data_IF_166110262208
#
_entry.id   IF_166110262208
#
_cell.length_a   1.000
_cell.length_b   1.000
_cell.length_c   1.000
_cell.angle_alpha   90.00
_cell.angle_beta   90.00
_cell.angle_gamma   90.00
#
_symmetry.space_group_name_H-M   'P 1'
#
loop_
_entity.id
_entity.type
_entity.pdbx_description
1 polymer ?
#
# COMPACT_ATOMS: atom_id res chain seq x y z
N UNK A 1 -44.99 36.74 38.26
CA UNK A 1 -44.62 36.54 37.15
C UNK A 1 -43.15 35.38 37.31
N UNK A 2 -42.38 35.12 38.78
CA UNK A 2 -41.21 34.52 39.03
C UNK A 2 -40.99 32.97 38.69
N UNK A 3 -42.82 32.71 38.90
CA UNK A 3 -43.24 31.04 38.64
C UNK A 3 -43.14 30.39 36.81
N UNK A 4 -43.37 30.97 36.46
CA UNK A 4 -43.73 31.23 34.74
C UNK A 4 -42.24 30.99 33.86
N UNK A 5 -41.16 31.78 34.94
CA UNK A 5 -39.93 31.53 34.50
C UNK A 5 -39.55 30.22 34.56
N UNK A 6 -39.47 29.54 35.69
CA UNK A 6 -38.93 28.51 36.05
C UNK A 6 -39.29 27.31 35.70
N UNK A 7 -40.24 27.07 35.06
CA UNK A 7 -41.38 26.55 34.01
C UNK A 7 -40.49 26.36 32.47
N UNK A 8 -40.13 27.42 32.07
CA UNK A 8 -39.57 27.74 30.89
C UNK A 8 -37.90 27.22 30.97
N UNK A 9 -36.75 27.15 31.66
CA UNK A 9 -36.11 26.62 31.96
C UNK A 9 -36.06 25.51 32.01
N UNK A 10 -36.92 24.57 32.79
CA UNK A 10 -37.13 23.39 32.69
C UNK A 10 -37.23 22.98 31.60
N UNK A 11 -38.26 22.96 30.90
CA UNK A 11 -38.94 23.04 29.83
C UNK A 11 -37.27 22.76 28.63
N UNK A 12 -36.85 23.86 28.63
CA UNK A 12 -35.68 24.20 27.78
C UNK A 12 -34.61 22.94 27.84
N UNK A 13 -34.20 22.19 29.08
CA UNK A 13 -33.19 21.58 29.34
C UNK A 13 -33.82 20.30 29.11
N UNK A 14 -35.51 19.61 29.14
CA UNK A 14 -35.44 18.63 28.88
C UNK A 14 -35.36 18.25 27.10
N UNK A 15 -35.80 19.38 26.79
CA UNK A 15 -35.66 19.34 25.47
C UNK A 15 -34.25 19.09 24.68
N UNK A 16 -33.75 19.65 25.26
CA UNK A 16 -31.85 19.30 25.65
C UNK A 16 -31.78 17.41 25.31
N UNK A 17 -31.84 17.36 26.56
CA UNK A 17 -31.83 15.84 26.70
C UNK A 17 -32.30 14.76 26.07
N UNK A 18 -33.20 14.98 25.28
CA UNK A 18 -33.50 14.18 23.91
C UNK A 18 -32.86 14.37 22.88
N UNK A 19 -31.95 15.28 22.62
CA UNK A 19 -31.19 15.10 21.19
C UNK A 19 -29.55 14.66 21.83
N UNK A 20 -29.14 14.63 22.84
CA UNK A 20 -28.23 13.86 23.48
C UNK A 20 -28.28 12.33 23.60
N UNK A 21 -29.73 11.78 23.75
CA UNK A 21 -29.72 10.33 23.21
C UNK A 21 -29.82 9.67 21.89
N UNK A 22 -29.94 10.35 20.80
CA UNK A 22 -30.38 10.38 19.59
C UNK A 22 -28.76 10.03 19.03
N UNK A 23 -27.44 10.89 19.64
CA UNK A 23 -26.44 10.34 19.80
C UNK A 23 -25.26 9.67 19.95
N UNK A 24 -25.94 8.71 21.07
CA UNK A 24 -25.87 7.82 21.67
C UNK A 24 -26.17 6.77 21.27
N UNK A 25 -26.86 6.16 20.25
CA UNK A 25 -27.61 4.91 19.84
C UNK A 25 -26.36 4.73 18.76
N UNK A 26 -25.51 3.91 19.44
CA UNK A 26 -24.63 3.67 18.38
C UNK A 26 -25.36 2.26 18.15
N UNK A 27 -25.59 2.13 16.48
CA UNK A 27 -26.23 0.96 16.09
C UNK A 27 -24.87 0.02 16.69
N UNK A 28 -25.68 -1.22 17.01
CA UNK A 28 -24.53 -1.96 17.24
C UNK A 28 -23.73 -2.83 16.21
N UNK A 29 -22.65 -2.39 16.12
CA UNK A 29 -21.90 -2.91 14.92
C UNK A 29 -22.04 -4.35 14.85
N UNK A 30 -22.18 -4.77 13.87
CA UNK A 30 -22.33 -6.36 13.91
C UNK A 30 -21.10 -6.79 12.65
N UNK A 31 -20.18 -7.36 13.63
CA UNK A 31 -18.31 -7.55 12.84
C UNK A 31 -19.08 -8.69 11.86
N UNK A 32 -18.81 -8.87 10.35
CA UNK A 32 -18.68 -10.01 9.73
C UNK A 32 -17.86 -10.73 9.64
N UNK A 33 -17.99 -12.10 8.84
CA UNK A 33 -16.49 -12.76 8.76
C UNK A 33 -16.03 -12.37 8.03
N UNK A 34 -16.09 -11.36 7.02
CA UNK A 34 -14.45 -10.91 6.45
C UNK A 34 -13.92 -9.55 7.33
N UNK A 35 -15.06 -9.21 7.95
CA UNK A 35 -14.20 -7.73 9.23
C UNK A 35 -13.32 -9.00 9.85
N UNK A 36 -13.40 -10.08 9.95
CA UNK A 36 -12.70 -10.80 11.32
C UNK A 36 -11.38 -11.58 10.49
N UNK A 37 -11.64 -12.36 9.22
CA UNK A 37 -10.73 -12.49 8.61
C UNK A 37 -9.48 -11.61 8.07
N UNK A 38 -10.23 -10.14 8.33
CA UNK A 38 -9.30 -8.90 7.80
C UNK A 38 -8.64 -8.10 9.16
N UNK A 39 -9.22 -8.30 10.40
CA UNK A 39 -8.86 -7.64 11.04
C UNK A 39 -8.17 -8.57 12.75
N UNK A 40 -8.35 -9.90 12.61
CA UNK A 40 -7.66 -10.83 13.28
C UNK A 40 -6.55 -11.38 12.82
N UNK A 41 -5.23 -11.77 14.03
CA UNK A 41 -4.25 -12.73 13.79
C UNK A 41 -5.03 -14.28 13.54
N UNK A 42 -5.23 -14.12 12.64
CA UNK A 42 -6.05 -16.27 12.24
C UNK A 42 -4.96 -17.30 12.50
N UNK A 43 -5.07 -18.54 12.74
CA UNK A 43 -4.25 -19.43 13.12
C UNK A 43 -3.50 -19.58 11.76
N UNK A 44 -3.74 -18.90 10.51
CA UNK A 44 -2.60 -19.15 9.52
C UNK A 44 -2.22 -18.55 9.12
N UNK A 45 -2.25 -16.80 9.90
CA UNK A 45 -1.08 -15.62 10.10
C UNK A 45 -0.26 -16.07 10.77
N UNK A 46 -0.80 -16.45 12.06
CA UNK A 46 0.24 -16.80 13.45
C UNK A 46 1.66 -17.21 13.63
N UNK A 47 1.09 -18.83 12.80
CA UNK A 47 2.50 -19.31 12.44
C UNK A 47 3.54 -18.94 11.87
N UNK A 48 3.86 -17.93 11.41
CA UNK A 48 4.76 -17.48 10.15
C UNK A 48 5.03 -16.06 9.90
N UNK A 49 6.32 -15.61 10.44
CA UNK A 49 6.36 -14.21 10.43
C UNK A 49 7.68 -14.12 9.02
N UNK A 50 6.72 -12.85 8.54
CA UNK A 50 7.25 -12.45 7.24
C UNK A 50 8.94 -11.65 7.28
N UNK A 51 9.94 -11.83 6.61
CA UNK A 51 11.15 -11.94 6.85
C UNK A 51 11.49 -10.72 5.22
N UNK A 52 10.43 -10.81 4.30
CA UNK A 52 11.60 -10.58 3.15
C UNK A 52 9.92 -10.62 1.67
N UNK A 53 10.13 -9.22 1.19
CA UNK A 53 8.81 -9.21 0.01
C UNK A 53 9.98 -9.05 -1.30
N UNK A 54 9.89 -9.27 -2.38
CA UNK A 54 9.88 -9.42 -3.64
C UNK A 54 9.08 -9.45 -4.56
N UNK A 55 8.31 -8.22 -4.54
CA UNK A 55 7.20 -7.29 -5.62
C UNK A 55 7.38 -7.56 -7.01
N UNK A 56 7.05 -8.06 -7.74
CA UNK A 56 7.65 -7.96 -9.25
C UNK A 56 6.92 -7.54 -10.35
N UNK A 57 6.21 -6.74 -10.35
CA UNK A 57 5.15 -6.20 -11.34
C UNK A 57 5.25 -5.42 -12.73
N UNK A 58 4.44 -5.67 -13.30
CA UNK A 58 4.05 -4.85 -14.83
C UNK A 58 2.66 -3.88 -14.58
N UNK A 59 3.09 -3.03 -14.85
CA UNK A 59 1.45 -2.10 -14.80
C UNK A 59 1.23 -1.84 -16.50
N UNK A 60 0.08 -1.96 -16.28
CA UNK A 60 -0.22 -1.46 -18.20
C UNK A 60 -1.33 -0.25 -17.80
N UNK A 61 -0.96 0.94 -18.17
CA UNK A 61 -1.82 2.35 -18.36
C UNK A 61 -2.95 1.96 -19.22
N UNK A 62 -2.86 1.54 -20.57
CA UNK A 62 -3.59 1.19 -21.42
C UNK A 62 -5.23 0.75 -21.36
N UNK A 63 -4.86 -0.26 -20.35
CA UNK A 63 -6.24 -1.52 -20.04
C UNK A 63 -6.37 -1.23 -18.45
N UNK A 64 -5.66 -0.53 -17.59
CA UNK A 64 -5.62 -0.05 -16.36
C UNK A 64 -5.15 -1.46 -15.18
N UNK A 65 -4.71 -2.55 -16.05
CA UNK A 65 -4.00 -3.59 -14.86
C UNK A 65 -2.94 -3.81 -14.61
N UNK A 66 -3.04 -4.33 -13.65
CA UNK A 66 -1.64 -4.53 -12.65
C UNK A 66 -1.24 -6.07 -13.00
N UNK A 67 -0.44 -7.02 -13.18
CA UNK A 67 0.35 -8.46 -13.53
C UNK A 67 1.85 -8.68 -13.18
N UNK A 68 2.07 -9.69 -11.65
CA UNK A 68 3.36 -10.16 -11.81
C UNK A 68 3.32 -11.05 -10.27
N UNK A 69 3.94 -10.93 -9.36
CA UNK A 69 4.68 -11.54 -8.80
C UNK A 69 4.62 -10.94 -7.50
N UNK A 70 4.49 -11.55 -6.08
CA UNK A 70 5.21 -11.29 -4.57
C UNK A 70 5.90 -12.44 -4.43
N UNK A 71 6.74 -12.41 -4.35
CA UNK A 71 7.84 -13.37 -3.73
C UNK A 71 8.04 -13.18 -1.84
N UNK A 72 7.22 -14.43 -1.14
CA UNK A 72 7.27 -14.10 0.33
C UNK A 72 8.38 -15.15 0.81
N UNK A 73 9.43 -14.60 1.69
CA UNK A 73 10.56 -15.11 2.21
C UNK A 73 9.91 -15.07 3.61
N UNK A 74 10.11 -16.00 4.45
CA UNK A 74 9.15 -15.83 5.64
C UNK A 74 10.00 -17.26 6.80
N UNK A 75 9.80 -17.07 7.70
CA UNK A 75 10.51 -17.69 9.52
C UNK A 75 9.40 -18.61 10.21
N UNK A 76 9.00 -19.86 9.77
CA UNK A 76 8.13 -20.41 10.70
C UNK A 76 8.08 -20.16 12.12
N UNK A 77 7.05 -19.57 12.67
CA UNK A 77 7.28 -19.61 14.10
C UNK A 77 6.87 -21.24 14.85
N UNK A 78 5.83 -21.31 14.26
CA UNK A 78 4.49 -22.64 14.98
C UNK A 78 4.72 -23.63 13.40
N UNK A 79 4.39 -24.84 13.90
CA UNK A 79 3.96 -25.41 13.02
C UNK A 79 2.66 -25.81 12.49
N UNK A 80 2.89 -25.41 11.21
CA UNK A 80 1.55 -25.17 10.79
C UNK A 80 1.58 -25.42 9.31
N UNK A 81 0.47 -26.02 8.15
CA UNK A 81 0.60 -26.34 6.99
C UNK A 81 -0.26 -25.27 6.01
N UNK A 82 -1.14 -24.20 6.82
CA UNK A 82 -2.01 -23.70 5.70
C UNK A 82 -1.82 -22.28 5.96
N UNK A 83 -1.42 -21.31 4.81
CA UNK A 83 -1.20 -20.09 4.70
C UNK A 83 -2.49 -19.12 4.49
N UNK A 84 -2.89 -18.06 5.29
CA UNK A 84 -3.11 -16.91 4.83
C UNK A 84 -2.55 -15.87 4.24
N UNK A 85 -2.86 -15.79 2.72
CA UNK A 85 -2.32 -14.11 1.56
C UNK A 85 -3.80 -13.55 1.64
N UNK A 86 -3.94 -12.48 1.61
CA UNK A 86 -4.98 -11.35 1.71
C UNK A 86 -4.65 -10.77 0.15
N UNK A 87 -5.87 -10.73 -0.66
CA UNK A 87 -5.59 -9.79 -1.86
C UNK A 87 -7.43 -9.37 -2.51
N UNK A 88 -7.36 -8.28 -2.10
CA UNK A 88 -8.96 -7.98 -2.29
C UNK A 88 -9.19 -8.14 -4.14
N UNK A 89 -10.54 -8.55 -4.29
CA UNK A 89 -11.29 -8.47 -5.71
C UNK A 89 -11.32 -7.09 -5.79
N UNK A 90 -10.72 -6.84 -7.22
CA UNK A 90 -10.96 -8.26 -8.39
C UNK A 90 -10.00 -8.20 -8.48
N UNK A 91 -8.97 -8.36 -8.12
CA UNK A 91 -7.42 -9.15 -8.21
C UNK A 91 -7.71 -10.08 -8.14
N UNK A 92 -7.13 -11.40 -8.55
CA UNK A 92 -6.98 -12.72 -9.05
C UNK A 92 -5.06 -13.38 -8.41
N UNK A 93 -5.56 -14.36 -7.66
CA UNK A 93 -4.21 -15.44 -7.92
C UNK A 93 -4.31 -16.26 -9.15
N UNK A 94 -3.03 -16.35 -9.43
CA UNK A 94 -3.40 -17.67 -10.98
C UNK A 94 -2.39 -18.43 -10.15
N UNK A 95 -1.03 -18.48 -9.83
CA UNK A 95 -1.10 -19.94 -9.22
C UNK A 95 -0.10 -19.42 -7.90
N UNK A 96 0.65 -20.29 -6.79
CA UNK A 96 1.17 -20.41 -6.28
C UNK A 96 2.32 -20.92 -6.32
N UNK A 97 3.62 -21.25 -5.94
CA UNK A 97 4.79 -22.12 -5.60
C UNK A 97 5.30 -21.63 -4.84
N UNK A 98 5.76 -23.20 -4.05
CA UNK A 98 6.78 -23.30 -3.32
C UNK A 98 7.47 -24.78 -3.58
N UNK A 99 9.22 -24.51 -3.41
CA UNK A 99 9.95 -25.32 -3.42
C UNK A 99 9.68 -25.97 -5.06
N UNK A 100 9.40 -25.34 -6.07
CA UNK A 100 8.96 -25.71 -7.21
C UNK A 100 8.01 -26.76 -7.38
N UNK A 101 7.14 -26.95 -6.34
CA UNK A 101 5.74 -27.17 -6.61
C UNK A 101 4.70 -26.29 -6.43
N UNK A 102 3.42 -26.39 -7.31
CA UNK A 102 2.51 -25.56 -7.62
C UNK A 102 1.95 -25.66 -6.05
N UNK A 103 0.94 -25.35 -5.61
CA UNK A 103 0.32 -25.30 -3.99
C UNK A 103 -0.96 -24.98 -4.73
N UNK A 104 -2.12 -25.73 -4.15
CA UNK A 104 -3.38 -25.83 -4.13
C UNK A 104 -3.93 -24.28 -3.44
N UNK A 105 -4.85 -23.42 -3.37
CA UNK A 105 -5.09 -22.72 -2.64
C UNK A 105 -6.89 -22.13 -2.96
N UNK A 106 -7.74 -21.90 -1.96
CA UNK A 106 -9.17 -21.41 -2.74
C UNK A 106 -8.82 -20.16 -1.59
N UNK A 107 -10.22 -19.36 -2.40
CA UNK A 107 -10.39 -17.85 -2.35
C UNK A 107 -11.95 -18.19 -1.33
N UNK A 108 -11.76 -17.60 -0.21
CA UNK A 108 -12.61 -16.37 0.74
C UNK A 108 -13.06 -15.88 1.02
N UNK A 109 -13.98 -14.46 0.08
CA UNK A 109 -13.78 -12.99 0.05
C UNK A 109 -12.94 -12.25 -0.67
N UNK A 110 -11.59 -11.78 0.06
CA UNK A 110 -10.21 -11.21 0.14
C UNK A 110 -9.05 -11.88 0.28
N UNK A 111 -9.79 -13.05 0.81
CA UNK A 111 -8.73 -13.86 1.06
C UNK A 111 -8.15 -14.66 1.00
N UNK A 112 -7.06 -15.63 0.76
CA UNK A 112 -6.56 -16.91 -0.22
C UNK A 112 -6.06 -17.28 0.93
N UNK A 113 -6.71 -18.79 0.92
CA UNK A 113 -6.05 -19.56 1.73
C UNK A 113 -4.92 -21.12 0.87
N UNK A 114 -4.09 -20.80 1.47
CA UNK A 114 -2.75 -21.93 0.55
C UNK A 114 -2.69 -22.78 1.52
N UNK A 115 -2.98 -24.06 0.62
CA UNK A 115 -2.24 -25.14 1.13
C UNK A 115 -1.18 -26.08 0.78
N UNK A 116 -0.02 -25.81 2.16
CA UNK A 116 1.09 -26.00 1.96
C UNK A 116 1.36 -27.60 1.58
N UNK A 117 2.43 -28.43 0.88
CA UNK A 117 2.83 -29.65 0.53
C UNK A 117 2.74 -30.53 1.77
N UNK A 118 3.56 -29.74 2.59
CA UNK A 118 4.05 -30.55 4.34
C UNK A 118 3.43 -29.31 5.60
N UNK A 119 3.66 -30.22 6.71
CA UNK A 119 3.70 -29.23 8.14
C UNK A 119 4.87 -28.47 7.93
N UNK A 120 4.99 -27.20 8.45
CA UNK A 120 6.24 -26.33 8.18
C UNK A 120 6.67 -26.54 9.83
N UNK A 121 7.49 -26.40 9.55
CA UNK A 121 8.46 -26.74 11.43
C UNK A 121 9.14 -25.65 11.88
N UNK A 122 9.04 -25.36 13.02
CA UNK A 122 9.62 -24.14 13.43
C UNK A 122 11.26 -23.83 13.39
N UNK A 123 11.59 -22.14 13.46
CA UNK A 123 13.06 -21.84 12.66
C UNK A 123 13.05 -22.28 11.27
N UNK A 124 12.19 -22.95 10.58
CA UNK A 124 12.76 -22.87 9.20
C UNK A 124 12.30 -21.46 8.21
N UNK A 125 13.30 -21.52 7.81
CA UNK A 125 13.06 -20.15 6.77
C UNK A 125 12.82 -20.82 5.61
N UNK A 126 11.20 -20.42 4.84
CA UNK A 126 11.13 -20.62 3.74
C UNK A 126 10.53 -19.66 2.96
N UNK A 127 10.50 -19.98 1.66
CA UNK A 127 9.75 -18.74 0.30
C UNK A 127 9.06 -19.37 -0.56
N UNK A 128 8.17 -18.50 -0.63
CA UNK A 128 6.93 -19.18 -1.76
C UNK A 128 6.55 -18.08 -2.63
N UNK A 129 6.56 -18.53 -3.97
CA UNK A 129 6.06 -17.04 -5.17
C UNK A 129 4.48 -17.10 -5.11
N UNK A 130 3.46 -16.08 -4.86
CA UNK A 130 1.86 -15.79 -5.31
C UNK A 130 2.19 -14.91 -6.88
N UNK A 131 1.31 -15.31 -7.55
CA UNK A 131 1.30 -14.74 -9.08
C UNK A 131 0.10 -14.58 -9.06
N UNK A 132 -0.05 -12.91 -9.19
CA UNK A 132 -1.08 -12.83 -9.68
C UNK A 132 -1.28 -11.19 -10.60
N UNK A 133 -2.52 -11.07 -10.16
CA UNK A 133 -3.23 -9.94 -11.46
C UNK A 133 -4.70 -9.80 -11.40
N UNK A 134 -4.86 -8.64 -12.44
CA UNK A 134 -6.06 -7.83 -12.96
C UNK A 134 -6.09 -6.40 -12.76
N UNK A 135 -7.39 -6.27 -12.93
CA UNK A 135 -7.65 -4.28 -12.60
C UNK A 135 -7.89 -4.19 -11.39
N UNK A 136 -6.75 -3.59 -10.64
CA UNK A 136 -6.92 -3.32 -9.37
C UNK A 136 -8.44 -2.35 -9.03
N UNK A 137 -8.93 -2.36 -7.66
CA UNK A 137 -9.77 -1.19 -7.93
C UNK A 137 -9.58 0.05 -7.81
N UNK A 138 -10.53 0.97 -8.57
CA UNK A 138 -9.88 2.49 -8.52
C UNK A 138 -10.11 3.31 -7.07
N UNK A 139 -9.48 4.40 -7.02
CA UNK A 139 -10.15 4.87 -5.55
C UNK A 139 -10.95 6.09 -6.43
N UNK A 140 -11.96 6.46 -5.94
CA UNK A 140 -12.95 7.27 -5.94
C UNK A 140 -12.37 8.19 -5.57
N UNK A 141 -11.81 9.03 -4.47
CA UNK A 141 -11.32 9.79 -3.59
C UNK A 141 -9.98 9.99 -3.24
N UNK A 142 -9.36 9.68 -4.30
CA UNK A 142 -7.49 9.83 -3.85
C UNK A 142 -7.13 11.13 -3.26
N UNK A 143 -6.31 10.96 -2.06
CA UNK A 143 -5.88 10.14 -1.31
C UNK A 143 -6.76 9.15 -0.28
N UNK A 144 -7.99 10.04 0.04
CA UNK A 144 -8.77 9.63 1.15
C UNK A 144 -9.53 8.27 0.75
N UNK A 145 -9.21 7.35 -0.18
CA UNK A 145 -10.03 5.99 -0.28
C UNK A 145 -8.72 4.97 -1.06
N UNK A 146 -8.95 3.57 -0.93
CA UNK A 146 -7.99 2.90 -1.35
C UNK A 146 -8.37 2.32 -2.60
N UNK A 147 -7.62 2.11 -3.07
CA UNK A 147 -7.07 1.90 -4.86
C UNK A 147 -6.37 2.38 -5.31
N UNK A 148 -6.26 2.20 -6.80
CA UNK A 148 -5.75 2.40 -8.14
C UNK A 148 -6.19 3.82 -8.43
N UNK A 149 -4.75 5.08 -8.65
CA UNK A 149 -5.16 6.55 -9.10
C UNK A 149 -4.96 6.05 -10.70
N UNK A 150 -5.76 6.11 -11.82
CA UNK A 150 -5.77 6.28 -13.02
C UNK A 150 -5.95 6.89 -13.91
N UNK A 151 -5.22 8.51 -14.12
CA UNK A 151 -5.48 9.43 -14.36
C UNK A 151 -4.75 10.14 -16.00
N UNK A 152 -4.59 11.17 -16.21
CA UNK A 152 -3.17 11.72 -17.46
C UNK A 152 -3.26 13.24 -16.71
N UNK A 153 -2.12 13.11 -16.57
CA UNK A 153 -1.50 15.10 -16.54
C UNK A 153 -2.25 15.68 -17.56
N UNK A 154 -1.50 17.00 -17.34
CA UNK A 154 -2.10 18.43 -18.34
C UNK A 154 -1.42 18.02 -19.80
N UNK A 155 -0.71 17.18 -19.95
CA UNK A 155 -0.09 16.74 -21.24
C UNK A 155 -0.95 15.39 -21.81
N UNK A 156 -1.50 15.01 -21.03
CA UNK A 156 -2.01 13.48 -21.24
C UNK A 156 -1.44 12.76 -21.14
N UNK A 157 -0.62 12.53 -20.61
CA UNK A 157 0.36 11.53 -20.09
C UNK A 157 -0.37 10.51 -18.78
N UNK A 158 -0.34 8.95 -18.70
CA UNK A 158 -0.35 8.84 -17.53
C UNK A 158 0.27 8.89 -16.14
N UNK A 159 -0.70 9.36 -15.65
CA UNK A 159 -0.74 9.29 -13.92
C UNK A 159 -1.42 8.41 -13.47
N UNK A 160 -0.19 7.56 -12.47
CA UNK A 160 -0.49 6.44 -11.88
C UNK A 160 -0.25 6.45 -10.52
N UNK A 161 -1.08 6.57 -9.10
CA UNK A 161 -0.71 6.11 -7.87
C UNK A 161 -1.73 5.12 -7.15
N UNK A 162 -0.51 4.57 -6.12
CA UNK A 162 -1.63 3.26 -5.42
C UNK A 162 -1.90 4.56 -3.97
N UNK A 163 -3.20 3.70 -3.44
CA UNK A 163 -3.64 4.34 -2.07
C UNK A 163 -4.22 3.57 -1.15
N UNK A 164 -3.30 3.32 0.08
CA UNK A 164 -4.33 1.95 1.15
C UNK A 164 -5.09 2.41 1.80
N UNK A 165 -5.20 3.58 1.83
CA UNK A 165 -6.50 4.48 2.50
C UNK A 165 -7.98 3.75 3.03
N UNK A 166 -8.30 3.28 4.08
CA UNK A 166 -9.19 2.63 4.64
C UNK A 166 -9.21 0.74 4.12
N UNK A 167 -8.95 0.67 3.68
CA UNK A 167 -8.28 -0.25 2.87
C UNK A 167 -7.33 -1.71 2.84
N UNK A 168 -6.30 -0.99 3.19
CA UNK A 168 -4.94 -1.87 3.51
C UNK A 168 -4.17 -2.34 2.23
N UNK A 169 -3.16 -2.77 2.23
CA UNK A 169 -2.07 -2.80 1.04
C UNK A 169 -3.06 -3.96 0.49
N UNK A 170 -3.62 -4.74 0.82
CA UNK A 170 -4.04 -5.93 -0.30
C UNK A 170 -5.08 -5.37 -1.29
N UNK A 171 -4.68 -4.34 -1.28
CA UNK A 171 -6.08 -3.84 -2.15
C UNK A 171 -5.46 -3.48 -3.46
N UNK A 172 -4.25 -4.12 -3.83
CA UNK A 172 -3.35 -4.03 -5.01
C UNK A 172 -1.79 -4.61 -5.00
N UNK A 173 -1.54 -5.65 -4.23
CA UNK A 173 -0.71 -6.77 -4.09
C UNK A 173 -0.54 -7.51 -3.06
N UNK A 174 -0.61 -9.12 -3.49
CA UNK A 174 -1.12 -10.01 -2.36
C UNK A 174 -0.07 -10.36 -1.09
N UNK A 175 -0.34 -9.65 -0.11
CA UNK A 175 0.58 -9.76 1.50
C UNK A 175 -0.40 -10.45 2.35
N UNK A 176 0.51 -10.07 3.71
CA UNK A 176 0.03 -10.57 4.43
C UNK A 176 -0.39 -9.34 6.04
N UNK A 177 -1.40 -8.81 5.11
CA UNK A 177 -2.52 -7.33 5.55
C UNK A 177 -2.86 -7.53 6.76
N UNK A 178 -1.62 -7.13 7.45
CA UNK A 178 -2.14 -7.01 9.08
C UNK A 178 -0.95 -6.45 9.81
N UNK A 179 -1.02 -5.39 10.48
CA UNK A 179 -0.42 -4.27 11.59
C UNK A 179 0.63 -4.95 12.18
N UNK A 180 0.59 -6.07 12.66
CA UNK A 180 1.35 -7.19 13.69
C UNK A 180 2.75 -7.24 13.24
N UNK A 181 2.82 -7.40 11.73
CA UNK A 181 4.04 -8.52 11.35
C UNK A 181 4.42 -7.18 9.96
N UNK A 182 5.85 -6.86 10.49
CA UNK A 182 6.39 -5.40 9.31
C UNK A 182 7.88 -6.53 8.76
N UNK A 183 7.87 -6.63 7.20
CA UNK A 183 8.53 -7.22 6.87
C UNK A 183 10.53 -6.60 6.67
N UNK A 184 10.67 -7.05 7.00
CA UNK A 184 12.40 -6.40 7.47
C UNK A 184 13.33 -6.27 6.22
N UNK A 185 13.45 -6.35 5.05
CA UNK A 185 12.80 -6.01 4.04
C UNK A 185 12.56 -6.00 2.71
N UNK A 186 12.61 -5.47 1.55
CA UNK A 186 11.72 -5.28 0.59
C UNK A 186 12.58 -4.97 -0.58
N UNK A 187 11.95 -5.89 -1.92
CA UNK A 187 12.71 -5.46 -3.29
C UNK A 187 11.44 -4.87 -3.78
N UNK A 188 11.36 -3.86 -4.87
CA UNK A 188 9.89 -3.80 -5.73
C UNK A 188 10.85 -3.63 -7.02
N UNK A 189 9.92 -4.44 -8.06
CA UNK A 189 10.50 -4.05 -8.96
C UNK A 189 9.09 -3.65 -9.98
N UNK A 190 9.05 -2.71 -10.71
CA UNK A 190 8.24 -1.98 -11.34
C UNK A 190 8.52 -1.95 -13.17
N UNK A 191 7.84 -2.60 -13.71
CA UNK A 191 7.78 -2.48 -15.17
C UNK A 191 6.55 -1.34 -15.54
N UNK A 192 7.01 -0.50 -16.03
CA UNK A 192 6.14 1.01 -16.75
C UNK A 192 6.46 0.66 -18.60
N UNK A 193 6.02 1.03 -19.60
CA UNK A 193 5.95 1.77 -20.29
C UNK A 193 7.23 2.69 -20.82
N UNK A 194 8.40 2.80 -21.59
CA UNK A 194 9.69 3.78 -21.58
C UNK A 194 9.27 5.10 -21.58
N UNK A 195 8.41 5.74 -21.76
CA UNK A 195 8.37 6.46 -21.67
C UNK A 195 8.16 7.35 -20.13
N UNK A 196 7.86 6.41 -19.07
CA UNK A 196 7.14 6.86 -17.73
C UNK A 196 8.39 6.13 -16.71
N UNK A 197 8.16 7.22 -15.80
CA UNK A 197 9.10 7.27 -14.37
C UNK A 197 8.16 6.18 -13.46
N UNK A 198 9.07 5.18 -12.81
CA UNK A 198 7.99 5.01 -11.70
C UNK A 198 9.20 5.50 -10.47
N UNK A 199 8.03 6.05 -9.43
CA UNK A 199 9.11 6.10 -7.89
C UNK A 199 8.29 5.30 -7.14
N UNK A 200 9.03 4.33 -6.08
CA UNK A 200 8.68 3.68 -4.68
C UNK A 200 9.33 3.72 -3.70
N UNK A 201 8.74 3.18 -2.82
CA UNK A 201 9.98 3.05 -1.59
C UNK A 201 11.42 2.49 -1.50
N UNK A 202 12.16 2.76 -0.70
CA UNK A 202 13.36 2.57 -0.37
C UNK A 202 14.34 3.40 -1.56
N UNK A 203 15.55 2.62 -1.92
CA UNK A 203 16.63 3.40 -3.12
C UNK A 203 16.64 2.59 -4.35
N UNK A 204 16.42 3.76 -5.16
CA UNK A 204 16.73 3.22 -6.81
C UNK A 204 17.75 2.34 -6.76
N UNK A 205 17.98 0.93 -7.20
CA UNK A 205 18.65 0.48 -7.55
C UNK A 205 19.53 -0.17 -8.56
N UNK A 206 18.52 -0.20 -9.80
CA UNK A 206 18.58 0.12 -11.18
C UNK A 206 17.55 0.33 -12.14
N UNK A 207 17.65 0.98 -13.23
CA UNK A 207 16.24 1.01 -14.22
C UNK A 207 17.27 -0.07 -15.23
N UNK A 208 16.13 -0.89 -15.79
CA UNK A 208 16.30 -1.74 -16.89
C UNK A 208 15.46 -1.55 -17.96
N UNK A 209 16.28 -1.03 -18.96
CA UNK A 209 15.27 -1.08 -20.73
C UNK A 209 15.18 -2.48 -21.12
N UNK A 210 14.09 -2.27 -21.56
CA UNK A 210 13.51 -3.86 -21.52
C UNK A 210 13.61 -3.90 -23.61
N UNK A 211 13.47 -5.01 -24.19
CA UNK A 211 13.57 -4.77 -25.62
C UNK A 211 12.25 -4.49 -26.05
N UNK A 212 11.29 -5.07 -25.74
CA UNK A 212 9.79 -4.44 -26.05
C UNK A 212 9.37 -3.30 -25.61
N UNK A 213 9.99 -2.46 -25.69
CA UNK A 213 9.83 -0.71 -25.36
C UNK A 213 9.73 -0.30 -23.36
N UNK A 214 9.59 -1.13 -22.71
CA UNK A 214 9.31 -1.07 -21.42
C UNK A 214 10.51 -0.77 -20.32
N UNK A 215 10.24 -0.24 -19.21
CA UNK A 215 11.18 -0.06 -18.09
C UNK A 215 11.23 -0.82 -17.15
N UNK A 216 11.86 -1.27 -16.21
CA UNK A 216 11.53 -1.65 -14.80
C UNK A 216 12.92 -0.81 -13.88
N UNK A 217 11.94 -0.25 -13.04
CA UNK A 217 12.71 0.32 -11.84
C UNK A 217 12.54 -0.64 -10.59
N UNK A 218 13.88 -1.42 -9.99
CA UNK A 218 14.06 -1.94 -8.87
C UNK A 218 14.84 -1.03 -7.75
N UNK A 219 13.40 -0.84 -6.75
CA UNK A 219 13.69 -0.41 -5.47
C UNK A 219 13.90 -1.22 -4.08
N UNK A 220 14.49 -0.88 -3.58
CA UNK A 220 15.36 -1.41 -2.21
C UNK A 220 15.01 -1.01 -0.85
N UNK A 221 14.10 -1.25 -0.25
CA UNK A 221 13.77 -0.90 1.15
C UNK A 221 14.86 -1.55 2.06
N UNK A 222 15.53 -1.21 2.98
CA UNK A 222 16.58 -1.78 3.56
C UNK A 222 16.05 -2.12 4.76
N UNK A 223 14.66 -1.20 5.84
CA UNK A 223 14.48 -0.92 7.08
C UNK A 223 12.73 -1.55 6.93
N UNK A 224 12.80 -2.25 7.84
CA UNK A 224 11.55 -2.14 8.08
C UNK A 224 10.12 -1.32 7.65
N UNK A 225 9.22 -2.12 6.95
CA UNK A 225 8.35 -1.09 6.52
C UNK A 225 6.96 -1.92 6.65
N UNK A 226 5.84 -0.60 6.66
CA UNK A 226 4.46 -1.08 7.16
C UNK A 226 3.91 -1.79 5.71
N UNK A 227 3.10 -2.74 5.10
CA UNK A 227 2.29 -2.84 4.28
C UNK A 227 1.36 -1.97 3.52
N UNK A 228 1.33 -1.14 4.31
CA UNK A 228 0.17 -0.18 4.18
C UNK A 228 0.82 0.97 3.42
N UNK A 229 2.17 1.05 4.26
CA UNK A 229 3.23 2.31 3.48
C UNK A 229 3.73 1.79 2.07
N UNK A 230 3.84 0.54 1.77
CA UNK A 230 4.03 0.37 0.20
C UNK A 230 3.44 0.85 -1.08
N UNK A 231 4.10 1.76 -1.93
CA UNK A 231 3.48 2.46 -2.95
C UNK A 231 3.98 2.47 -4.36
N UNK A 232 3.44 2.99 -5.11
CA UNK A 232 3.88 2.70 -6.69
C UNK A 232 3.36 4.27 -6.80
N UNK A 233 4.27 5.33 -7.37
CA UNK A 233 3.55 6.41 -8.32
C UNK A 233 4.53 6.54 -10.15
N UNK A 234 3.36 6.35 -10.89
CA UNK A 234 3.74 6.20 -12.31
C UNK A 234 3.53 7.41 -13.07
N UNK A 235 4.30 8.05 -13.46
CA UNK A 235 4.16 9.17 -14.50
C UNK A 235 5.29 9.91 -15.35
N UNK A 236 5.06 11.11 -16.21
CA UNK A 236 6.07 11.72 -16.63
C UNK A 236 7.04 12.42 -16.12
N UNK A 237 8.05 12.05 -14.75
CA UNK A 237 8.15 12.43 -13.98
C UNK A 237 9.66 13.05 -14.25
N UNK A 238 10.09 14.47 -14.25
CA UNK A 238 11.57 15.32 -13.95
C UNK A 238 12.59 15.04 -12.77
N UNK A 239 13.65 14.47 -12.64
CA UNK A 239 14.21 14.59 -11.46
C UNK A 239 15.03 15.65 -11.51
N UNK A 240 15.27 16.32 -10.22
CA UNK A 240 16.20 16.85 -9.82
C UNK A 240 16.68 16.64 -8.64
N UNK A 241 18.03 17.09 -8.13
CA UNK A 241 18.60 16.59 -6.84
C UNK A 241 19.40 18.03 -6.46
N UNK A 242 19.86 18.00 -5.08
CA UNK A 242 19.78 18.91 -4.34
C UNK A 242 20.93 18.78 -3.13
N UNK A 243 22.49 19.73 -2.90
CA UNK A 243 23.04 18.91 -1.93
C UNK A 243 22.47 19.47 -0.55
N UNK A 244 22.56 18.89 0.37
CA UNK A 244 21.88 19.62 1.36
C UNK A 244 23.13 19.32 2.59
N UNK A 245 23.95 20.14 3.09
CA UNK A 245 24.48 20.74 3.95
C UNK A 245 24.31 20.87 5.60
N UNK A 246 24.04 19.62 6.23
CA UNK A 246 23.45 19.71 7.65
C UNK A 246 24.21 20.94 8.86
N UNK A 247 23.68 20.84 9.57
CA UNK A 247 24.35 21.87 10.68
C UNK A 247 25.57 21.34 11.00
N UNK A 248 25.61 20.06 11.28
CA UNK A 248 26.84 18.99 12.34
C UNK A 248 28.17 18.98 11.19
N UNK A 249 27.89 19.62 10.06
CA UNK A 249 28.90 19.09 8.42
C UNK A 249 28.83 17.91 8.15
N UNK A 250 29.48 17.37 6.76
CA UNK A 250 29.55 16.77 6.44
C UNK A 250 28.80 14.90 6.37
N UNK A 251 27.30 15.45 6.31
CA UNK A 251 26.91 14.42 5.42
C UNK A 251 25.58 15.36 4.11
N UNK A 252 26.46 14.73 2.89
CA UNK A 252 25.92 15.20 1.31
C UNK A 252 24.53 14.21 1.37
N UNK A 253 23.45 15.24 1.61
CA UNK A 253 22.04 14.29 1.42
C UNK A 253 22.09 14.97 0.08
N UNK A 254 21.73 13.89 -0.99
CA UNK A 254 21.31 13.88 -2.28
C UNK A 254 19.98 13.30 -2.14
N UNK A 255 19.16 14.44 -1.68
CA UNK A 255 17.55 14.61 -1.89
C UNK A 255 17.18 14.21 -3.63
N UNK A 256 17.02 13.44 -4.00
CA UNK A 256 15.93 13.14 -5.46
C UNK A 256 15.03 13.62 -5.17
N UNK A 257 14.46 14.49 -6.17
CA UNK A 257 12.94 15.20 -6.18
C UNK A 257 12.10 14.84 -7.67
N UNK A 258 11.44 14.57 -7.73
CA UNK A 258 10.62 13.95 -8.94
C UNK A 258 9.57 15.09 -8.82
N UNK A 259 9.22 15.61 -9.97
CA UNK A 259 8.61 16.69 -10.72
C UNK A 259 7.53 16.30 -11.90
N UNK A 260 6.20 16.33 -11.93
CA UNK A 260 5.60 15.83 -13.00
C UNK A 260 5.39 16.99 -14.34
N UNK A 261 5.93 16.40 -15.09
CA UNK A 261 6.23 17.85 -16.16
C UNK A 261 4.65 18.06 -16.86
N UNK A 262 4.90 19.27 -16.65
CA UNK A 262 2.95 19.94 -17.10
C UNK A 262 2.88 20.92 -15.86
N UNK A 263 2.73 20.16 -14.81
CA UNK A 263 2.40 20.76 -13.38
C UNK A 263 3.28 22.13 -12.43
N UNK A 264 4.82 21.74 -13.33
CA UNK A 264 5.48 22.62 -13.00
C UNK A 264 5.62 24.17 -13.30
N UNK A 265 5.03 24.59 -13.93
CA UNK A 265 4.65 25.90 -14.69
C UNK A 265 3.58 26.13 -13.59
N UNK A 266 3.05 25.92 -12.43
CA UNK A 266 1.95 26.37 -11.42
C UNK A 266 2.84 26.25 -10.18
N UNK A 267 4.03 25.79 -9.89
CA UNK A 267 4.66 25.20 -8.83
C UNK A 267 5.74 26.49 -8.40
N UNK A 268 6.35 27.44 -9.71
CA UNK A 268 6.88 28.61 -9.41
C UNK A 268 6.53 29.65 -8.53
N UNK A 269 5.18 29.54 -7.88
CA UNK A 269 4.50 30.79 -7.25
C UNK A 269 4.02 30.15 -5.99
N UNK A 270 4.59 30.13 -4.42
CA UNK A 270 4.27 29.26 -3.62
C UNK A 270 2.84 29.11 -3.33
N UNK A 271 2.16 28.13 -3.99
CA UNK A 271 0.94 28.06 -3.73
C UNK A 271 0.84 26.42 -2.96
N UNK A 272 0.79 26.28 -1.67
CA UNK A 272 0.75 25.10 -0.91
C UNK A 272 -1.04 23.60 -1.44
N UNK A 273 -1.82 24.43 -2.32
CA UNK A 273 -2.97 23.54 -2.32
C UNK A 273 -2.88 22.89 -3.33
N UNK A 274 -1.59 22.08 -3.54
CA UNK A 274 -1.52 20.82 -4.74
C UNK A 274 -1.61 19.52 -4.04
N UNK A 275 -3.00 18.81 -4.19
CA UNK A 275 -3.31 17.59 -3.51
C UNK A 275 -3.20 16.62 -3.87
N UNK A 276 -2.12 16.37 -5.36
CA UNK A 276 -1.26 15.27 -5.85
C UNK A 276 0.40 15.58 -5.21
N UNK A 277 0.43 16.52 -4.85
CA UNK A 277 1.85 17.03 -4.28
C UNK A 277 2.36 16.83 -2.98
N UNK A 278 0.99 16.68 -2.27
CA UNK A 278 1.40 15.74 -0.68
C UNK A 278 1.52 13.76 -0.83
N UNK A 279 1.19 13.15 -1.33
CA UNK A 279 1.58 12.10 -1.78
C UNK A 279 2.99 11.51 -2.53
N UNK A 280 3.50 12.72 -3.09
CA UNK A 280 4.84 12.36 -3.84
C UNK A 280 5.77 12.50 -2.52
N UNK A 281 5.07 14.51 -1.88
CA UNK A 281 5.69 14.45 -1.03
C UNK A 281 6.31 13.33 0.29
N UNK A 282 5.25 12.59 1.19
CA UNK A 282 5.02 11.86 1.92
C UNK A 282 6.01 10.61 0.77
N UNK A 283 6.15 10.49 -0.19
CA UNK A 283 7.10 8.98 -0.69
C UNK A 283 8.44 9.69 -0.39
N UNK A 284 8.63 11.22 -0.69
CA UNK A 284 10.02 11.99 -0.48
C UNK A 284 10.35 11.29 0.75
N UNK A 285 9.84 11.55 1.76
CA UNK A 285 9.84 11.90 3.20
C UNK A 285 10.05 10.49 3.83
N UNK A 286 9.47 9.28 3.13
CA UNK A 286 9.76 8.40 3.18
C UNK A 286 11.66 7.70 2.92
N UNK A 287 11.51 8.08 1.58
CA UNK A 287 12.63 8.03 1.19
C UNK A 287 14.25 8.85 1.45
N UNK A 288 14.05 10.09 2.62
CA UNK A 288 14.91 11.06 2.93
C UNK A 288 14.62 9.90 4.43
N UNK A 289 14.07 9.43 5.13
CA UNK A 289 14.66 8.80 6.52
C UNK A 289 15.47 7.75 6.18
N UNK A 290 15.02 6.86 4.86
CA UNK A 290 15.94 5.80 5.14
C UNK A 290 17.83 6.09 4.52
N UNK A 291 17.86 7.31 4.35
CA UNK A 291 19.35 8.07 4.05
C UNK A 291 19.99 8.24 5.13
N UNK A 292 19.40 8.16 6.76
CA UNK A 292 20.27 8.02 7.90
C UNK A 292 21.05 7.61 8.54
N UNK A 293 21.27 6.21 7.89
CA UNK A 293 22.48 5.17 7.97
C UNK A 293 23.50 4.78 7.16
#
# INVERSE_FOLDING_TARGET
>A
MKKNFVIICAAVFISNSSAAQGLLNKSEVVFTKQDSLRGSITKEREWWDVKYYHLDIKVNPKDSTITGSNTIKYQVVQEYDRMQIDLQNPLEIYKVIQDGVELEYNREGNVFFIELVALQKPDAVKELTVFYGGKPKVAVNPPWDGGITWKKDSNGNPFIASSCQGLGASVWWPNKDHMYDEVESMLISVNVPGNLTNVSNGRLLSVKKLRDGTKTFNWYVSNPINNYGVNINIGDYVSFSEKYKGEKGDLDWGGKYLEVKGSAARLGKRDHSFTGGAEIIDTLEALQLDTNR
#
